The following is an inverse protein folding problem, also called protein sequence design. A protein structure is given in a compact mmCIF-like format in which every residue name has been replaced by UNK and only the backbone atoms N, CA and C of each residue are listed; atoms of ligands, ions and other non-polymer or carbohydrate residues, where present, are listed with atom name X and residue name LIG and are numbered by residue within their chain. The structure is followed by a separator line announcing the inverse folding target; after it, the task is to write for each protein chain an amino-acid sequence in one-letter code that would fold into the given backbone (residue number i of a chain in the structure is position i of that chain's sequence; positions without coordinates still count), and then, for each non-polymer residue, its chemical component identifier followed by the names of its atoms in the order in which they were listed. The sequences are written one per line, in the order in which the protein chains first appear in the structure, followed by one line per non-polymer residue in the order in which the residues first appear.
data_IF_364657465254
#
_entry.id   IF_364657465254
#
_cell.length_a   1.000
_cell.length_b   1.000
_cell.length_c   1.000
_cell.angle_alpha   90.00
_cell.angle_beta   90.00
_cell.angle_gamma   90.00
#
_symmetry.space_group_name_H-M   'P 1'
#
loop_
_entity.id
_entity.type
_entity.pdbx_description
1 polymer ?
#
# COMPACT_ATOMS: atom_id res chain seq x y z
N UNK A 1 -3.53 11.23 -28.50
CA UNK A 1 -3.10 9.89 -27.59
C UNK A 1 -4.19 9.19 -27.89
N UNK A 2 -3.76 7.79 -28.03
CA UNK A 2 -4.70 6.70 -28.41
C UNK A 2 -5.73 6.43 -27.28
N UNK A 3 -5.35 6.48 -25.93
CA UNK A 3 -6.00 6.29 -24.73
C UNK A 3 -6.65 7.85 -24.36
N UNK A 4 -7.40 8.76 -24.38
CA UNK A 4 -7.18 10.13 -23.81
C UNK A 4 -7.65 10.59 -22.90
N UNK A 5 -8.47 9.27 -22.02
CA UNK A 5 -8.61 9.29 -20.78
C UNK A 5 -7.68 8.90 -19.85
N UNK A 6 -6.36 8.33 -20.10
CA UNK A 6 -5.52 8.28 -19.37
C UNK A 6 -4.27 9.32 -19.49
N UNK A 7 -4.36 10.05 -20.59
CA UNK A 7 -3.63 11.23 -20.89
C UNK A 7 -4.29 12.45 -20.32
N UNK A 8 -5.54 12.78 -20.29
CA UNK A 8 -6.35 14.17 -19.70
C UNK A 8 -5.85 14.35 -19.00
N UNK A 9 -4.89 14.05 -17.48
CA UNK A 9 -4.42 14.81 -16.60
C UNK A 9 -3.03 15.54 -17.03
N UNK A 10 -2.47 14.85 -17.85
CA UNK A 10 -1.69 15.66 -18.35
C UNK A 10 -1.51 16.49 -19.41
N UNK A 11 -2.28 16.37 -20.00
CA UNK A 11 -2.81 17.21 -21.37
C UNK A 11 -3.25 18.41 -20.57
N UNK A 12 -4.00 18.45 -19.47
CA UNK A 12 -5.00 19.75 -18.99
C UNK A 12 -3.90 20.14 -18.12
N UNK A 13 -2.93 19.95 -17.44
CA UNK A 13 -1.44 20.47 -17.00
C UNK A 13 -0.47 20.89 -17.56
N UNK A 14 -0.59 20.35 -18.92
CA UNK A 14 0.30 20.94 -19.74
C UNK A 14 -0.30 22.68 -20.25
N UNK A 15 -1.18 22.45 -20.72
CA UNK A 15 -2.21 23.47 -21.11
C UNK A 15 -2.58 24.55 -20.20
N UNK A 16 -2.56 24.25 -18.71
CA UNK A 16 -3.32 25.08 -17.53
C UNK A 16 -1.77 26.30 -16.97
N UNK A 17 -0.95 25.09 -16.98
CA UNK A 17 0.11 25.65 -16.15
C UNK A 17 1.16 26.59 -16.33
N UNK A 18 1.73 27.61 -15.54
CA UNK A 18 2.61 28.53 -16.32
C UNK A 18 4.05 27.56 -16.25
N UNK A 19 4.69 27.97 -17.02
CA UNK A 19 6.33 27.60 -17.38
C UNK A 19 6.99 27.45 -16.16
N UNK A 20 7.54 26.09 -16.15
CA UNK A 20 8.53 25.69 -14.71
C UNK A 20 7.16 24.66 -13.70
N UNK A 21 6.28 24.63 -13.98
CA UNK A 21 5.14 23.89 -12.86
C UNK A 21 4.61 22.99 -13.53
N UNK A 22 5.16 22.98 -14.85
CA UNK A 22 4.69 21.52 -16.00
C UNK A 22 6.13 20.79 -15.69
N UNK A 23 7.19 21.11 -15.29
CA UNK A 23 8.53 20.78 -15.33
C UNK A 23 8.51 20.38 -13.15
N UNK A 24 8.19 20.88 -12.81
CA UNK A 24 8.10 20.39 -11.11
C UNK A 24 6.69 19.42 -11.20
N UNK A 25 5.40 19.32 -12.18
CA UNK A 25 4.62 18.12 -12.11
C UNK A 25 5.46 16.86 -12.79
N UNK A 26 5.94 17.00 -13.60
CA UNK A 26 6.61 15.93 -14.06
C UNK A 26 7.38 15.11 -13.47
N UNK A 27 8.68 15.95 -12.43
CA UNK A 27 8.96 15.99 -11.51
C UNK A 27 8.25 14.84 -10.19
N UNK A 28 7.24 15.39 -10.02
CA UNK A 28 6.29 14.97 -8.90
C UNK A 28 5.81 13.52 -9.13
N UNK A 29 5.15 13.20 -10.38
CA UNK A 29 4.86 12.24 -11.19
C UNK A 29 5.79 11.18 -11.21
N UNK A 30 7.28 11.00 -11.48
CA UNK A 30 8.50 10.34 -11.87
C UNK A 30 8.58 9.98 -10.16
N UNK A 31 8.88 11.12 -9.13
CA UNK A 31 9.28 10.80 -7.55
C UNK A 31 7.82 9.57 -7.21
N UNK A 32 6.61 9.94 -7.28
CA UNK A 32 5.65 9.52 -6.21
C UNK A 32 5.30 8.07 -7.12
N UNK A 33 6.11 7.94 -8.28
CA UNK A 33 5.80 6.50 -9.17
C UNK A 33 7.20 5.55 -8.35
N UNK A 34 8.36 6.65 -8.58
CA UNK A 34 9.41 5.79 -8.09
C UNK A 34 9.50 5.49 -6.36
N UNK A 35 8.66 6.02 -5.45
CA UNK A 35 8.31 5.48 -4.14
C UNK A 35 7.79 4.53 -3.80
N UNK A 36 6.47 4.46 -4.79
CA UNK A 36 5.96 3.19 -4.63
C UNK A 36 6.37 1.97 -5.21
N UNK A 37 7.46 2.08 -6.47
CA UNK A 37 8.43 0.59 -6.95
C UNK A 37 8.93 0.40 -6.16
N UNK A 38 9.71 1.32 -5.31
CA UNK A 38 10.71 1.12 -3.96
C UNK A 38 10.22 0.02 -3.26
N UNK A 39 8.86 0.80 -2.37
CA UNK A 39 7.93 0.03 -1.71
C UNK A 39 7.91 -1.38 -1.67
N UNK A 40 6.89 -1.06 -3.37
CA UNK A 40 6.49 -2.61 -4.08
C UNK A 40 7.34 -3.44 -4.29
N UNK A 41 8.80 -3.32 -4.71
CA UNK A 41 9.42 -4.45 -4.64
C UNK A 41 10.61 -4.54 -3.87
N UNK A 42 10.73 -3.66 -2.70
CA UNK A 42 11.44 -4.27 -1.87
C UNK A 42 10.36 -5.15 -0.58
N UNK A 43 9.20 -4.76 -0.59
CA UNK A 43 8.49 -5.20 0.08
C UNK A 43 8.31 -6.93 0.09
N UNK A 44 7.91 -6.90 -1.61
CA UNK A 44 8.07 -8.21 -2.47
C UNK A 44 9.44 -9.49 -2.37
N UNK A 45 10.55 -8.55 -2.57
CA UNK A 45 11.96 -9.22 -1.96
C UNK A 45 11.85 -9.61 -0.40
N UNK A 46 11.60 -8.82 0.08
CA UNK A 46 11.50 -9.41 1.60
C UNK A 46 10.45 -10.11 2.27
N UNK A 47 9.40 -10.80 1.61
CA UNK A 47 7.93 -11.88 1.49
C UNK A 47 8.53 -12.63 0.91
N UNK A 48 9.61 -12.79 -0.98
CA UNK A 48 10.56 -13.92 -1.20
C UNK A 48 11.17 -14.49 0.12
N UNK A 49 12.52 -14.00 0.18
CA UNK A 49 13.73 -14.03 1.17
C UNK A 49 12.99 -14.52 2.33
N UNK A 50 12.10 -14.12 3.23
CA UNK A 50 11.33 -14.33 4.67
C UNK A 50 10.71 -15.82 4.45
N UNK A 51 9.80 -16.14 3.66
CA UNK A 51 8.85 -17.32 3.23
C UNK A 51 9.23 -18.13 2.30
N UNK A 52 10.47 -17.82 1.75
CA UNK A 52 10.96 -18.96 0.39
C UNK A 52 12.44 -19.21 0.60
N UNK A 53 13.36 -18.08 0.67
CA UNK A 53 14.40 -18.63 0.23
C UNK A 53 14.88 -18.94 1.77
N UNK A 54 14.82 -18.46 2.89
CA UNK A 54 15.27 -18.78 4.05
C UNK A 54 14.63 -20.18 4.79
N UNK A 55 13.10 -20.36 4.49
CA UNK A 55 12.81 -21.41 5.12
C UNK A 55 12.96 -23.00 4.05
N UNK A 56 12.73 -22.46 2.80
CA UNK A 56 13.10 -23.49 1.83
C UNK A 56 14.34 -24.47 0.90
N UNK A 57 15.11 -22.77 0.90
CA UNK A 57 16.56 -22.74 0.21
C UNK A 57 17.58 -22.82 1.22
N UNK A 58 17.63 -21.74 2.35
CA UNK A 58 18.99 -22.09 3.26
C UNK A 58 18.21 -21.44 4.42
N UNK A 59 17.59 -22.32 5.03
CA UNK A 59 17.27 -22.46 6.84
C UNK A 59 18.34 -21.94 7.87
N UNK A 60 19.65 -21.87 7.71
CA UNK A 60 20.29 -21.25 8.14
C UNK A 60 21.25 -20.14 7.65
N UNK A 61 21.00 -19.35 6.53
CA UNK A 61 21.21 -18.51 6.22
C UNK A 61 21.76 -17.54 7.49
N UNK A 62 22.74 -16.81 7.32
CA UNK A 62 22.96 -15.14 8.23
C UNK A 62 22.26 -13.94 7.62
N UNK A 63 22.45 -12.94 8.51
CA UNK A 63 21.58 -12.07 8.03
C UNK A 63 21.96 -11.38 6.66
N UNK A 64 23.63 -11.05 6.91
CA UNK A 64 24.20 -10.72 5.95
C UNK A 64 24.43 -11.11 4.52
N UNK A 65 23.83 -12.90 4.40
CA UNK A 65 23.45 -13.31 2.80
C UNK A 65 21.97 -13.15 2.95
N UNK A 66 20.80 -13.14 3.97
CA UNK A 66 19.51 -12.76 3.72
C UNK A 66 19.55 -11.68 3.00
N UNK A 67 20.20 -10.30 3.22
CA UNK A 67 20.13 -8.93 2.56
C UNK A 67 20.60 -9.24 1.19
N UNK A 68 22.09 -9.93 1.13
CA UNK A 68 22.25 -9.65 0.10
C UNK A 68 20.88 -10.90 -1.57
N UNK A 69 20.61 -11.80 -0.82
CA UNK A 69 19.33 -12.62 -1.48
C UNK A 69 18.10 -11.57 -1.92
N UNK A 70 17.89 -10.78 -0.62
CA UNK A 70 16.88 -9.60 -0.64
C UNK A 70 17.29 -8.48 -2.31
N UNK A 71 18.71 -8.23 -2.27
CA UNK A 71 19.04 -7.24 -3.04
C UNK A 71 19.24 -7.91 -4.52
N UNK A 72 19.38 -9.33 -4.66
CA UNK A 72 19.20 -9.72 -6.18
C UNK A 72 17.85 -9.98 -6.31
N UNK A 73 17.08 -10.43 -5.73
CA UNK A 73 15.60 -11.01 -5.72
C UNK A 73 14.76 -9.54 -6.40
N UNK A 74 15.29 -8.33 -5.21
CA UNK A 74 15.00 -6.84 -6.16
C UNK A 74 15.12 -6.91 -7.59
N UNK A 75 16.45 -7.16 -7.79
CA UNK A 75 16.91 -6.41 -9.39
C UNK A 75 16.37 -7.92 -9.92
N UNK A 76 15.96 -8.78 -9.90
CA UNK A 76 15.12 -9.93 -10.88
C UNK A 76 14.21 -9.59 -10.64
N UNK A 77 13.29 -8.89 -9.73
CA UNK A 77 11.74 -8.42 -9.97
C UNK A 77 11.67 -7.13 -11.06
N UNK A 78 12.52 -6.18 -10.57
CA UNK A 78 12.61 -5.37 -11.37
C UNK A 78 12.80 -5.25 -12.75
N UNK A 79 13.79 -6.32 -13.07
CA UNK A 79 13.59 -6.83 -14.50
C UNK A 79 12.77 -7.53 -15.33
N UNK A 80 11.68 -7.92 -14.35
CA UNK A 80 10.43 -8.85 -14.88
C UNK A 80 9.49 -8.02 -14.63
N UNK A 81 9.58 -6.87 -14.50
CA UNK A 81 8.37 -5.45 -13.91
C UNK A 81 8.98 -4.68 -15.29
N UNK A 82 9.98 -4.33 -15.70
CA UNK A 82 10.27 -3.77 -17.04
C UNK A 82 10.00 -4.77 -18.17
N UNK A 83 10.27 -6.06 -17.76
CA UNK A 83 9.42 -6.49 -19.67
C UNK A 83 8.00 -7.02 -19.64
N UNK A 84 7.30 -7.12 -18.31
CA UNK A 84 6.04 -7.09 -18.47
C UNK A 84 5.27 -5.89 -18.68
N UNK A 85 5.59 -4.68 -18.63
CA UNK A 85 5.21 -3.05 -18.55
C UNK A 85 5.75 -2.88 -20.41
N UNK A 86 6.99 -3.20 -20.48
CA UNK A 86 6.95 -3.26 -22.49
C UNK A 86 5.89 -4.35 -22.62
N UNK A 87 5.93 -4.97 -22.74
CA UNK A 87 4.93 -6.01 -23.02
C UNK A 87 3.31 -5.50 -23.21
N UNK A 88 3.01 -4.72 -22.10
CA UNK A 88 1.81 -4.06 -21.76
C UNK A 88 1.76 -2.83 -22.84
N UNK A 89 3.03 -2.62 -22.87
CA UNK A 89 2.81 -1.26 -23.79
C UNK A 89 2.71 -1.60 -24.98
N UNK A 90 2.47 -2.50 -25.59
CA UNK A 90 2.14 -3.42 -27.00
C UNK A 90 0.71 -3.75 -27.05
N UNK A 91 0.34 -3.61 -25.95
CA UNK A 91 -1.15 -4.06 -25.96
C UNK A 91 -2.06 -3.05 -25.88
N UNK A 92 -2.27 -2.52 -27.14
CA UNK A 92 -2.69 -0.53 -27.45
C UNK A 92 -4.27 -1.17 -27.49
N UNK A 93 -4.82 -1.63 -27.22
CA UNK A 93 -6.80 -2.27 -27.28
C UNK A 93 -7.16 -2.23 -25.51
N UNK A 94 -6.18 -2.28 -24.80
CA UNK A 94 -6.88 -2.57 -23.01
C UNK A 94 -6.21 -1.32 -22.29
N UNK A 95 -6.95 -0.59 -21.93
CA UNK A 95 -6.68 0.52 -20.84
C UNK A 95 -5.39 -0.04 -19.69
N UNK A 96 -4.89 0.51 -19.51
CA UNK A 96 -3.91 0.00 -17.97
C UNK A 96 -4.70 -0.16 -16.81
N UNK A 97 -5.76 1.04 -16.95
CA UNK A 97 -6.66 1.48 -15.46
C UNK A 97 -7.56 -0.35 -15.48
N UNK A 98 -8.59 -0.08 -16.77
CA UNK A 98 -8.83 -1.42 -16.52
C UNK A 98 -8.18 -2.83 -16.46
N UNK A 99 -6.93 -2.93 -17.13
CA UNK A 99 -6.50 -4.16 -16.63
C UNK A 99 -6.12 -3.79 -15.09
N UNK A 100 -5.85 -2.83 -14.47
CA UNK A 100 -5.62 -3.19 -12.71
C UNK A 100 -7.04 -3.41 -12.54
N UNK A 101 -7.64 -2.83 -12.48
CA UNK A 101 -9.18 -3.50 -11.94
C UNK A 101 -9.37 -4.77 -12.24
N UNK A 102 -9.59 -5.38 -13.71
CA UNK A 102 -9.58 -6.30 -13.47
C UNK A 102 -8.31 -7.87 -13.11
N UNK A 103 -7.08 -7.56 -12.92
CA UNK A 103 -6.39 -8.06 -12.17
C UNK A 103 -6.92 -8.31 -10.54
N UNK A 104 -7.02 -6.54 -10.14
CA UNK A 104 -7.47 -6.55 -9.17
C UNK A 104 -8.64 -7.70 -8.41
N UNK A 105 -9.66 -7.79 -9.25
CA UNK A 105 -10.85 -8.62 -9.23
C UNK A 105 -10.96 -9.66 -9.37
N UNK A 106 -9.80 -10.35 -9.75
CA UNK A 106 -9.58 -11.78 -10.29
C UNK A 106 -8.52 -12.31 -8.42
N UNK A 107 -7.69 -11.15 -8.49
CA UNK A 107 -6.58 -11.89 -7.58
C UNK A 107 -7.20 -11.20 -6.09
N UNK A 108 -6.68 -9.69 -5.66
CA UNK A 108 -6.77 -8.75 -4.88
C UNK A 108 -7.96 -9.26 -3.76
N UNK A 109 -9.54 -9.13 -4.75
CA UNK A 109 -10.57 -9.42 -3.72
C UNK A 109 -10.73 -10.73 -3.03
N UNK A 110 -10.32 -11.87 -4.33
CA UNK A 110 -10.27 -13.31 -3.25
C UNK A 110 -9.37 -13.69 -2.24
N UNK A 111 -8.33 -12.76 -2.46
CA UNK A 111 -7.42 -12.29 -0.83
C UNK A 111 -7.40 -12.24 0.17
N UNK A 112 -7.93 -11.02 -0.12
CA UNK A 112 -8.53 -10.25 1.08
C UNK A 112 -9.74 -10.49 2.00
N UNK A 113 -10.87 -11.35 1.09
CA UNK A 113 -11.55 -11.76 1.84
C UNK A 113 -11.21 -12.71 3.35
N UNK A 114 -10.70 -13.94 2.86
CA UNK A 114 -10.08 -14.72 3.96
C UNK A 114 -8.64 -13.96 4.78
N UNK A 115 -8.44 -13.12 4.48
CA UNK A 115 -7.73 -12.33 5.52
C UNK A 115 -8.36 -11.21 6.45
N UNK A 116 -9.36 -10.76 5.81
CA UNK A 116 -10.27 -9.88 6.60
C UNK A 116 -10.84 -10.35 7.93
N UNK A 117 -11.31 -11.78 6.96
CA UNK A 117 -12.67 -12.50 8.05
C UNK A 117 -11.62 -13.50 9.00
N UNK A 118 -10.16 -13.86 8.94
CA UNK A 118 -9.38 -14.53 9.83
C UNK A 118 -9.39 -13.62 10.64
N UNK A 119 -8.97 -12.14 10.60
CA UNK A 119 -9.01 -11.53 11.82
C UNK A 119 -10.04 -11.41 12.84
N UNK A 120 -11.60 -11.38 12.00
CA UNK A 120 -12.69 -11.31 12.94
C UNK A 120 -13.05 -12.27 13.49
N UNK A 121 -13.13 -13.70 12.82
CA UNK A 121 -13.82 -15.15 13.39
C UNK A 121 -12.67 -15.90 13.34
N UNK A 122 -13.01 -16.01 14.81
CA UNK A 122 -11.55 -17.07 15.50
C UNK A 122 -11.68 -18.22 15.34
N UNK A 123 -13.15 -19.10 14.99
CA UNK A 123 -13.72 -20.56 14.81
C UNK A 123 -13.17 -21.23 13.51
N UNK A 124 -12.12 -21.03 13.00
CA UNK A 124 -11.59 -21.52 11.30
C UNK A 124 -10.54 -22.67 11.29
N UNK A 125 -11.06 -23.52 10.42
CA UNK A 125 -10.05 -24.72 10.08
C UNK A 125 -8.45 -23.79 9.49
N UNK A 126 -7.24 -24.13 9.31
CA UNK A 126 -5.98 -23.67 9.05
C UNK A 126 -6.39 -23.39 7.90
N UNK A 127 -6.71 -24.81 6.96
CA UNK A 127 -7.17 -24.35 5.53
C UNK A 127 -8.33 -23.67 4.49
N UNK A 128 -9.53 -22.89 5.83
CA UNK A 128 -10.02 -22.00 5.58
C UNK A 128 -9.35 -20.99 4.53
N UNK A 129 -8.14 -20.53 5.15
CA UNK A 129 -7.82 -19.42 4.16
C UNK A 129 -7.36 -19.54 2.43
N UNK A 130 -6.68 -20.63 2.42
CA UNK A 130 -6.46 -21.06 1.15
C UNK A 130 -7.37 -21.59 -0.16
N UNK A 131 -8.32 -22.35 0.50
CA UNK A 131 -9.34 -22.84 0.06
C UNK A 131 -10.44 -21.65 -0.65
N UNK A 132 -10.37 -20.40 0.42
CA UNK A 132 -11.58 -19.40 0.07
C UNK A 132 -10.65 -18.60 -0.62
N UNK A 133 -9.22 -18.29 -0.81
CA UNK A 133 -8.92 -17.51 -1.96
C UNK A 133 -9.06 -18.33 -3.59
N UNK A 134 -9.38 -20.15 -3.66
CA UNK A 134 -9.29 -20.93 -4.72
C UNK A 134 -10.63 -20.37 -5.15
N UNK A 135 -11.81 -20.59 -3.96
CA UNK A 135 -12.99 -20.59 -4.47
C UNK A 135 -13.73 -18.97 -4.64
N UNK A 136 -12.76 -18.32 -4.41
CA UNK A 136 -13.77 -17.31 -4.89
C UNK A 136 -12.45 -16.75 -5.98
N UNK A 137 -11.52 -17.53 -6.59
CA UNK A 137 -10.85 -17.30 -7.87
C UNK A 137 -11.73 -17.86 -8.71
N UNK A 138 -12.62 -19.21 -8.74
CA UNK A 138 -13.40 -19.69 -9.80
C UNK A 138 -13.75 -19.12 -9.72
N UNK A 139 -15.35 -18.13 -8.61
CA UNK A 139 -16.11 -17.36 -8.42
C UNK A 139 -15.94 -16.06 -9.39
N UNK A 140 -15.01 -15.69 -9.19
CA UNK A 140 -14.70 -14.49 -10.14
C UNK A 140 -14.26 -14.83 -11.69
N UNK A 141 -13.83 -16.20 -11.71
CA UNK A 141 -13.68 -16.48 -13.12
C UNK A 141 -15.08 -16.98 -14.07
N UNK A 142 -15.61 -17.38 -13.13
CA UNK A 142 -17.07 -17.92 -13.65
C UNK A 142 -18.23 -16.68 -13.65
N UNK A 143 -17.87 -15.75 -12.85
CA UNK A 143 -18.40 -14.30 -13.09
C UNK A 143 -18.09 -13.35 -14.35
N UNK A 144 -16.69 -13.91 -14.58
CA UNK A 144 -15.99 -12.56 -16.09
C UNK A 144 -16.78 -13.73 -17.20
N UNK A 145 -16.65 -15.07 -16.80
CA UNK A 145 -16.94 -16.02 -18.26
C UNK A 145 -18.33 -16.01 -18.51
N UNK A 146 -19.66 -15.70 -16.89
CA UNK A 146 -21.19 -15.90 -17.60
C UNK A 146 -21.59 -14.83 -16.85
N UNK A 147 -21.41 -14.16 -15.96
CA UNK A 147 -21.97 -12.82 -15.46
C UNK A 147 -21.34 -11.16 -15.96
N UNK A 148 -20.98 -11.67 -17.80
CA UNK A 148 -20.02 -10.49 -18.13
C UNK A 148 -21.27 -9.04 -18.07
N UNK A 149 -21.11 -8.43 -19.10
CA UNK A 149 -21.66 -7.28 -19.78
C UNK A 149 -22.92 -7.67 -20.62
N UNK A 150 -22.89 -8.61 -21.35
CA UNK A 150 -23.59 -9.24 -22.16
C UNK A 150 -24.58 -9.78 -21.77
N UNK A 151 -24.45 -10.32 -20.80
CA UNK A 151 -25.44 -11.12 -19.64
C UNK A 151 -26.49 -10.16 -19.08
N UNK A 152 -26.17 -9.23 -18.98
CA UNK A 152 -26.90 -7.55 -18.17
C UNK A 152 -27.50 -7.21 -19.31
N UNK A 153 -27.16 -6.94 -20.15
CA UNK A 153 -28.05 -6.84 -21.33
C UNK A 153 -28.88 -7.73 -21.68
N UNK A 154 -28.74 -8.48 -21.99
CA UNK A 154 -29.96 -9.77 -22.43
C UNK A 154 -30.90 -10.04 -21.29
N UNK A 155 -30.16 -9.60 -19.81
CA UNK A 155 -31.17 -9.93 -19.03
C UNK A 155 -32.01 -8.97 -18.45
N UNK A 156 -31.76 -7.54 -18.61
CA UNK A 156 -32.61 -6.47 -18.31
C UNK A 156 -33.05 -5.76 -19.83
N UNK A 157 -32.83 -6.19 -21.14
CA UNK A 157 -33.31 -5.65 -22.25
C UNK A 157 -32.63 -4.21 -22.48
N UNK A 158 -31.39 -4.38 -22.08
CA UNK A 158 -31.15 -2.68 -22.05
C UNK A 158 -30.41 -2.28 -23.50
N UNK A 159 -30.58 -1.20 -23.40
CA UNK A 159 -29.46 -0.61 -25.11
C UNK A 159 -28.36 -0.69 -24.91
N UNK A 160 -27.34 -0.71 -25.90
CA UNK A 160 -26.04 -0.98 -26.23
C UNK A 160 -25.10 -0.46 -24.80
N UNK A 161 -25.11 -0.55 -23.94
CA UNK A 161 -23.74 -0.52 -22.86
C UNK A 161 -22.69 0.04 -23.49
N UNK A 162 -21.79 1.64 -22.85
CA UNK A 162 -20.99 2.01 -23.40
C UNK A 162 -19.92 1.13 -22.70
N UNK A 163 -18.19 1.44 -23.60
CA UNK A 163 -17.07 0.40 -23.42
C UNK A 163 -16.91 0.93 -21.60
N UNK A 164 -16.84 1.75 -21.40
CA UNK A 164 -16.84 2.37 -19.45
C UNK A 164 -17.57 1.53 -19.03
N UNK A 165 -19.41 1.55 -19.15
CA UNK A 165 -20.30 0.96 -18.58
C UNK A 165 -20.00 -0.66 -18.30
N UNK A 166 -19.89 -1.54 -19.35
CA UNK A 166 -19.49 -3.08 -19.75
C UNK A 166 -17.89 -3.15 -18.56
N UNK A 167 -16.81 -2.44 -18.82
CA UNK A 167 -15.85 -2.24 -17.56
C UNK A 167 -16.42 -2.21 -16.18
N UNK A 168 -17.11 -0.88 -15.59
CA UNK A 168 -17.71 -1.40 -14.90
C UNK A 168 -18.45 -2.50 -14.26
N UNK A 169 -19.62 -3.25 -14.78
CA UNK A 169 -20.33 -4.09 -15.06
C UNK A 169 -19.68 -5.50 -14.53
N UNK A 170 -18.41 -5.59 -15.39
CA UNK A 170 -17.82 -6.84 -14.97
C UNK A 170 -17.06 -6.43 -13.79
N UNK A 171 -16.40 -5.78 -13.41
CA UNK A 171 -15.97 -5.36 -11.81
C UNK A 171 -16.65 -5.23 -10.85
N UNK A 172 -18.07 -4.73 -11.36
CA UNK A 172 -18.54 -4.94 -9.71
C UNK A 172 -19.38 -6.37 -9.56
N UNK A 173 -19.58 -6.87 -10.46
CA UNK A 173 -20.52 -8.06 -10.73
C UNK A 173 -19.62 -9.04 -10.09
N UNK A 174 -18.25 -8.99 -10.56
CA UNK A 174 -17.03 -9.74 -10.04
C UNK A 174 -16.59 -9.71 -8.68
N UNK A 175 -16.82 -8.27 -7.74
CA UNK A 175 -16.47 -7.89 -6.85
C UNK A 175 -17.59 -8.24 -5.69
N UNK A 176 -18.83 -8.27 -6.26
CA UNK A 176 -20.19 -8.58 -5.65
C UNK A 176 -19.88 -10.02 -5.37
N UNK A 177 -19.62 -10.62 -6.49
CA UNK A 177 -20.07 -12.07 -6.36
C UNK A 177 -19.14 -12.78 -5.44
N UNK A 178 -17.74 -12.10 -6.00
CA UNK A 178 -16.81 -12.87 -5.18
C UNK A 178 -16.41 -12.54 -3.61
N UNK A 179 -17.15 -11.34 -2.89
CA UNK A 179 -17.18 -11.07 -1.79
C UNK A 179 -18.69 -11.93 -1.19
N UNK A 180 -19.01 -11.98 -1.74
CA UNK A 180 -20.64 -13.34 -1.09
C UNK A 180 -20.06 -14.47 -0.91
N UNK A 181 -19.47 -15.08 -2.20
CA UNK A 181 -19.22 -16.35 -2.40
C UNK A 181 -17.94 -16.58 -1.32
N UNK A 182 -17.21 -15.91 -1.26
CA UNK A 182 -15.85 -15.78 -0.66
C UNK A 182 -15.89 -15.66 0.55
N UNK A 183 -16.89 -14.70 1.27
CA UNK A 183 -17.65 -15.16 2.85
C UNK A 183 -18.53 -15.81 3.32
N UNK A 184 -19.70 -16.37 2.13
CA UNK A 184 -20.66 -17.77 2.63
C UNK A 184 -19.74 -19.15 2.02
N UNK A 185 -18.68 -19.10 1.57
CA UNK A 185 -17.49 -20.42 1.88
C UNK A 185 -16.81 -20.33 3.43
N UNK A 186 -15.92 -19.36 3.37
CA UNK A 186 -15.20 -18.84 4.72
C UNK A 186 -16.09 -19.27 5.96
N UNK A 187 -17.29 -18.52 6.24
CA UNK A 187 -18.03 -19.15 7.25
C UNK A 187 -18.48 -20.62 7.26
N UNK A 188 -19.13 -20.98 6.03
CA UNK A 188 -19.09 -22.25 5.80
C UNK A 188 -17.66 -23.37 6.70
N UNK A 189 -16.81 -22.96 6.45
CA UNK A 189 -15.58 -23.50 6.77
C UNK A 189 -15.64 -23.85 8.51
N UNK A 190 -16.61 -23.03 9.28
CA UNK A 190 -16.26 -23.20 10.50
C UNK A 190 -17.04 -24.32 10.93
N UNK A 191 -17.74 -24.95 10.32
CA UNK A 191 -18.74 -26.12 10.52
C UNK A 191 -17.92 -27.52 10.81
N UNK A 192 -16.31 -27.12 10.17
CA UNK A 192 -15.01 -27.99 10.09
C UNK A 192 -14.52 -27.11 11.44
N UNK A 193 -14.72 -26.36 12.11
CA UNK A 193 -13.55 -26.33 13.59
C UNK A 193 -13.19 -27.60 14.33
N UNK A 194 -14.59 -28.18 14.63
CA UNK A 194 -14.25 -29.04 15.39
C UNK A 194 -13.46 -30.16 14.92
N UNK A 195 -12.62 -30.34 13.70
CA UNK A 195 -11.95 -31.49 13.25
C UNK A 195 -10.84 -30.68 13.10
N UNK A 196 -10.14 -29.13 13.79
CA UNK A 196 -9.19 -29.11 13.66
C UNK A 196 -8.12 -29.37 14.50
N UNK A 197 -6.84 -29.97 14.95
CA UNK A 197 -5.65 -30.56 15.69
C UNK A 197 -5.38 -29.49 17.39
N UNK A 198 -5.87 -29.84 17.90
CA UNK A 198 -5.50 -28.98 19.20
C UNK A 198 -4.28 -27.87 19.42
N UNK A 199 -3.27 -28.60 19.02
CA UNK A 199 -2.30 -27.40 18.89
C UNK A 199 -2.53 -26.29 18.03
N UNK A 200 -3.04 -26.45 17.41
CA UNK A 200 -3.77 -25.23 15.66
C UNK A 200 -4.54 -24.27 16.58
N UNK A 201 -5.43 -25.10 17.25
CA UNK A 201 -6.42 -24.26 18.08
C UNK A 201 -6.27 -23.58 19.56
N UNK A 202 -5.12 -23.67 20.13
CA UNK A 202 -4.18 -23.36 21.05
C UNK A 202 -3.31 -22.08 20.15
N UNK A 203 -2.80 -22.26 19.11
CA UNK A 203 -2.29 -21.06 18.25
C UNK A 203 -2.97 -19.69 17.90
N UNK A 204 -4.45 -20.50 17.40
CA UNK A 204 -4.89 -19.45 17.17
C UNK A 204 -5.89 -18.40 18.31
N UNK A 205 -5.76 -19.24 19.20
CA UNK A 205 -6.86 -18.72 20.66
C UNK A 205 -5.39 -17.67 20.71
N UNK A 206 -4.23 -18.08 21.06
CA UNK A 206 -3.18 -17.50 21.80
C UNK A 206 -3.00 -16.25 20.68
N UNK A 207 -2.88 -16.17 19.06
CA UNK A 207 -3.03 -15.00 18.25
C UNK A 207 -4.45 -13.61 18.88
N UNK A 208 -5.04 -14.68 18.93
CA UNK A 208 -6.64 -13.83 19.21
C UNK A 208 -6.50 -13.15 20.70
N UNK A 209 -6.10 -13.81 21.67
CA UNK A 209 -5.51 -13.15 22.70
C UNK A 209 -4.67 -12.18 22.80
N UNK A 210 -3.12 -11.93 21.89
CA UNK A 210 -2.45 -11.23 22.09
C UNK A 210 -2.68 -10.35 21.03
N UNK A 211 -3.58 -9.70 20.11
CA UNK A 211 -4.28 -9.38 19.20
C UNK A 211 -5.20 -8.39 20.39
N UNK A 212 -5.72 -8.75 21.24
CA UNK A 212 -6.77 -8.24 22.18
C UNK A 212 -5.64 -7.77 23.41
N UNK A 213 -4.45 -7.89 23.71
CA UNK A 213 -3.72 -7.47 24.49
C UNK A 213 -3.11 -5.77 24.29
N UNK A 214 -3.67 -4.65 25.25
CA UNK A 214 -3.24 -3.69 25.18
C UNK A 214 -1.67 -3.35 24.27
N UNK A 215 -1.42 -2.56 23.89
CA UNK A 215 -0.03 -2.09 23.56
C UNK A 215 0.47 -1.10 25.10
N UNK A 216 1.46 -1.84 25.37
CA UNK A 216 2.27 -0.73 26.10
C UNK A 216 3.32 -0.39 25.32
N UNK A 217 2.61 0.88 24.67
CA UNK A 217 3.49 2.12 24.23
C UNK A 217 4.88 2.31 24.46
N UNK A 218 5.21 2.69 25.88
CA UNK A 218 5.90 2.93 26.91
C UNK A 218 6.91 1.96 26.74
N UNK A 219 6.58 0.73 26.52
CA UNK A 219 7.58 -0.41 26.16
C UNK A 219 7.80 -0.78 24.67
N UNK A 220 7.22 -0.59 23.90
CA UNK A 220 7.08 -1.12 22.11
C UNK A 220 7.88 0.25 21.42
N UNK A 221 7.23 1.35 21.72
CA UNK A 221 8.04 2.29 20.72
C UNK A 221 9.04 3.03 20.82
N UNK A 222 9.65 2.99 22.22
CA UNK A 222 10.43 3.47 23.33
C UNK A 222 10.28 5.12 23.44
N UNK A 223 11.51 6.08 22.95
CA UNK A 223 11.16 7.51 22.77
C UNK A 223 10.86 7.79 21.38
N UNK A 224 9.71 8.60 21.91
CA UNK A 224 9.10 9.07 20.75
C UNK A 224 9.72 9.86 19.46
N UNK A 225 9.62 8.92 18.09
CA UNK A 225 10.58 10.05 17.53
C UNK A 225 9.68 10.90 16.49
N UNK A 226 8.21 10.93 16.52
CA UNK A 226 7.87 12.33 16.11
C UNK A 226 8.17 13.83 16.50
N UNK A 227 9.37 14.25 16.86
CA UNK A 227 10.20 15.39 17.09
C UNK A 227 11.48 15.50 16.04
N UNK A 228 11.63 13.96 15.96
CA UNK A 228 12.96 13.73 14.58
C UNK A 228 12.31 14.20 13.84
N UNK A 229 11.65 13.34 13.13
CA UNK A 229 10.75 13.51 12.10
C UNK A 229 10.23 14.70 11.85
N UNK A 230 9.31 15.46 12.89
CA UNK A 230 9.07 16.68 12.61
C UNK A 230 10.09 17.51 12.37
N UNK A 231 11.22 17.53 12.44
CA UNK A 231 12.37 18.52 12.55
C UNK A 231 12.60 18.15 11.02
N UNK A 232 12.64 16.93 10.69
CA UNK A 232 13.05 16.25 9.62
C UNK A 232 12.87 16.70 7.88
N UNK A 233 11.20 16.40 8.29
CA UNK A 233 10.40 16.90 7.40
C UNK A 233 10.11 18.43 7.31
N UNK A 234 9.79 19.69 8.66
CA UNK A 234 9.97 20.73 8.92
C UNK A 234 11.63 21.58 7.43
N UNK A 235 12.19 20.62 7.74
CA UNK A 235 12.94 21.37 6.96
C UNK A 235 13.14 20.98 5.88
N UNK A 236 12.88 19.61 5.22
CA UNK A 236 12.44 19.32 3.84
C UNK A 236 11.99 20.41 3.13
N UNK A 237 10.69 20.61 3.52
CA UNK A 237 9.30 21.56 3.30
C UNK A 237 9.90 22.71 3.52
N UNK A 238 10.82 23.49 4.36
CA UNK A 238 11.06 24.90 3.92
C UNK A 238 12.55 25.24 3.17
N UNK A 239 13.11 24.05 2.49
CA UNK A 239 14.31 23.90 1.30
C UNK A 239 13.27 24.15 0.14
N UNK A 240 12.33 22.93 0.06
CA UNK A 240 11.23 22.83 -1.53
C UNK A 240 10.67 24.05 -1.65
N UNK A 241 10.19 24.36 -0.28
CA UNK A 241 8.96 25.49 -0.42
C UNK A 241 9.84 27.05 -0.84
N UNK A 242 10.80 27.06 -0.44
CA UNK A 242 11.93 28.12 -0.36
C UNK A 242 12.29 28.07 -2.28
N UNK A 243 12.71 26.72 -2.89
CA UNK A 243 12.92 26.71 -4.00
C UNK A 243 11.76 26.70 -4.84
N UNK A 244 10.68 26.13 -4.66
CA UNK A 244 9.66 26.51 -4.75
C UNK A 244 8.89 27.97 -5.58
N UNK A 245 9.35 29.01 -4.23
CA UNK A 245 9.25 30.33 -4.24
C UNK A 245 9.95 31.21 -5.23
N UNK A 246 11.37 30.67 -5.26
CA UNK A 246 12.33 31.31 -6.33
C UNK A 246 12.06 30.95 -7.74
N UNK A 247 11.31 29.92 -8.25
CA UNK A 247 10.45 29.68 -9.24
C UNK A 247 9.84 31.29 -9.67
N UNK A 248 9.30 31.96 -9.29
CA UNK A 248 8.86 33.10 -9.46
C UNK A 248 9.64 34.11 -9.59
N UNK A 249 11.06 33.66 -10.20
CA UNK A 249 12.19 34.65 -10.93
C UNK A 249 12.00 34.34 -12.39
N UNK A 250 11.72 33.03 -12.84
CA UNK A 250 11.32 32.55 -14.33
C UNK A 250 10.62 33.60 -14.80
N UNK A 251 10.81 34.21 -15.87
CA UNK A 251 9.98 34.90 -16.90
C UNK A 251 8.38 33.94 -17.33
N UNK A 252 7.57 34.90 -16.14
CA UNK A 252 6.14 34.46 -16.74
C UNK A 252 4.98 35.61 -15.98
N UNK A 253 3.84 35.86 -16.83
CA UNK A 253 2.92 37.00 -16.29
C UNK A 253 2.54 36.58 -14.87
N UNK A 254 1.84 38.09 -14.57
CA UNK A 254 1.89 38.18 -13.03
C UNK A 254 1.32 37.62 -12.21
N UNK A 255 0.45 36.44 -13.22
CA UNK A 255 -0.33 35.61 -12.51
C UNK A 255 0.09 34.07 -12.35
N UNK A 256 0.89 33.52 -12.81
CA UNK A 256 2.29 32.83 -12.98
C UNK A 256 3.09 32.93 -12.08
N UNK A 257 3.59 34.00 -11.59
CA UNK A 257 4.57 34.56 -10.36
C UNK A 257 3.84 33.96 -8.71
N UNK A 258 2.58 34.63 -9.12
CA UNK A 258 1.94 34.87 -7.44
C UNK A 258 1.48 33.17 -7.60
N UNK A 259 1.42 32.64 -8.37
CA UNK A 259 1.27 31.21 -8.30
C UNK A 259 2.60 30.57 -7.56
N UNK A 260 3.36 30.54 -7.77
CA UNK A 260 4.87 30.30 -6.93
C UNK A 260 5.03 30.81 -5.98
N UNK A 261 5.14 31.74 -5.77
CA UNK A 261 5.09 32.44 -4.38
C UNK A 261 3.70 32.11 -3.24
N UNK A 262 2.39 31.90 -4.11
CA UNK A 262 1.67 31.29 -3.13
C UNK A 262 1.86 29.81 -2.45
N UNK A 263 2.10 29.22 -3.40
CA UNK A 263 2.56 27.57 -3.26
C UNK A 263 3.67 27.20 -2.69
N UNK A 264 4.74 27.84 -2.73
CA UNK A 264 6.08 28.17 -2.51
C UNK A 264 5.50 28.54 -0.60
N UNK A 265 5.11 29.38 -0.39
CA UNK A 265 4.61 30.17 0.83
C UNK A 265 3.69 29.27 1.80
N UNK A 266 2.78 28.45 1.13
CA UNK A 266 1.94 27.23 1.87
C UNK A 266 2.98 26.43 2.22
N UNK A 267 3.93 25.87 1.11
CA UNK A 267 4.65 24.82 1.89
C UNK A 267 6.22 25.40 2.91
N UNK A 268 6.39 26.50 2.70
CA UNK A 268 7.08 27.17 4.14
C UNK A 268 6.48 27.65 5.26
N UNK A 269 5.00 27.46 5.15
CA UNK A 269 4.11 27.73 6.45
C UNK A 269 4.16 26.67 7.18
N UNK A 270 3.66 25.61 6.44
CA UNK A 270 3.45 24.32 6.69
C UNK A 270 4.83 23.83 7.30
N UNK A 271 5.95 23.97 6.88
CA UNK A 271 7.16 23.85 7.02
C UNK A 271 7.65 24.07 8.55
N UNK A 272 7.18 25.09 8.69
CA UNK A 272 7.47 26.01 9.91
C UNK A 272 6.66 25.68 11.27
N UNK A 273 5.75 25.69 11.01
CA UNK A 273 4.49 24.87 11.84
C UNK A 273 4.84 23.62 12.36
N UNK A 274 5.28 22.68 11.42
CA UNK A 274 5.78 21.55 12.01
C UNK A 274 7.07 21.41 12.56
N UNK A 275 7.94 22.59 12.06
CA UNK A 275 9.37 22.91 12.73
C UNK A 275 9.27 23.23 14.24
N UNK A 276 8.27 24.21 14.56
CA UNK A 276 7.72 24.73 15.41
C UNK A 276 6.96 23.75 16.65
N UNK A 277 6.44 23.06 16.24
CA UNK A 277 5.76 21.70 16.49
C UNK A 277 6.39 20.73 17.37
N UNK A 278 7.64 20.46 16.52
CA UNK A 278 8.57 19.78 16.70
C UNK A 278 10.22 20.81 18.01
N UNK A 279 9.84 21.52 18.47
CA UNK A 279 10.61 22.26 19.45
C UNK A 279 10.16 21.36 20.72
N UNK A 280 11.29 21.44 21.87
CA UNK A 280 10.87 21.16 22.82
C UNK A 280 10.33 22.11 24.09
N UNK A 281 8.78 21.46 24.23
CA UNK A 281 7.84 22.20 25.39
C UNK A 281 8.36 22.52 26.58
N UNK A 282 9.12 23.18 27.08
CA UNK A 282 9.47 23.58 28.48
C UNK A 282 8.92 23.18 29.58
N UNK A 283 7.82 22.60 29.67
CA UNK A 283 6.68 22.25 30.42
C UNK A 283 6.73 20.68 30.22
N UNK A 284 7.45 20.04 29.51
CA UNK A 284 6.82 18.53 29.13
C UNK A 284 7.83 18.15 30.55
N UNK A 285 6.95 17.10 31.62
CA UNK A 285 7.61 16.93 32.70
C UNK A 285 8.86 16.14 32.99
N UNK A 286 9.52 16.26 33.22
CA UNK A 286 10.98 16.00 33.25
C UNK A 286 10.55 14.20 33.89
N UNK A 287 10.33 13.17 32.88
CA UNK A 287 10.68 11.80 32.96
C UNK A 287 12.41 11.48 33.34
N UNK A 288 12.68 12.32 34.26
CA UNK A 288 14.05 11.96 34.84
C UNK A 288 14.05 10.19 35.57
N UNK A 289 14.26 9.94 34.58
CA UNK A 289 15.39 8.92 34.67
C UNK A 289 15.63 7.29 36.04
N UNK A 290 13.86 7.60 36.24
CA UNK A 290 14.19 6.16 37.31
C UNK A 290 14.25 5.16 36.67
N UNK A 291 14.29 5.00 34.94
CA UNK A 291 14.73 3.62 34.06
C UNK A 291 16.14 3.89 34.16
N UNK A 292 17.02 4.88 34.27
CA UNK A 292 18.61 5.02 33.99
C UNK A 292 18.89 4.91 35.19
N UNK A 293 18.41 5.00 36.45
CA UNK A 293 18.67 4.75 37.18
C UNK A 293 18.30 3.04 38.23
N UNK A 294 17.15 2.43 37.64
CA UNK A 294 17.11 1.71 37.94
C UNK A 294 18.47 0.36 37.16
N UNK A 295 18.30 0.63 35.73
CA UNK A 295 18.98 0.26 34.92
C UNK A 295 20.42 -0.46 35.81
N UNK A 296 20.57 1.09 36.24
CA UNK A 296 22.73 1.04 37.16
C UNK A 296 22.69 0.60 38.10
N UNK A 297 21.60 0.36 39.38
CA UNK A 297 20.92 -0.34 40.47
C UNK A 297 21.09 -1.56 40.67
N UNK A 298 20.48 -2.30 39.14
CA UNK A 298 20.02 -3.52 38.79
C UNK A 298 21.22 -4.42 38.14
N UNK A 299 22.30 -3.64 37.44
CA UNK A 299 24.06 -3.86 36.94
C UNK A 299 24.71 -3.78 38.26
N UNK A 300 24.27 -2.91 39.39
CA UNK A 300 25.45 -3.66 40.75
C UNK A 300 25.20 -4.07 41.43
N UNK A 301 23.70 -4.51 41.87
CA UNK A 301 23.44 -5.61 42.41
C UNK A 301 24.04 -7.27 41.75
N UNK A 302 24.18 -6.93 40.77
CA UNK A 302 24.52 -8.28 40.15
C UNK A 302 25.81 -8.86 40.11
N UNK A 303 26.61 -7.95 40.50
CA UNK A 303 27.90 -7.80 40.74
C UNK A 303 28.62 -8.30 42.15
#
# INVERSE_FOLDING_TARGET
MKNPSEGAFLAISITTMPVGMVGLLICGILAATMSSMDSGLNRNAGIFVKNFYQPVLRPGAPDAELVRAGKITTGVMGVLVIFAGLNFSRLEDVGLFDLMLQFGTLVAVPYSVPLVLSVLVKRTPPWSGWSTVIVGMLASFLTTRYLNAAWMQSTFDLAPLSAADRSYWTVAAGLFVNVIVGTAWFLGTMRFWSSTPAPVRERIETFHELMLTPIDFAREEGAGSDRMQGNVLGLLCLGYGTFITLLALIPNDLTGRLAFVFCGGVVLVIGWALRRAARPRADAPLVLSSQTVAAKEAVSSAQ
#
